data_IF_589300664851
#
_entry.id   IF_589300664851
#
_cell.length_a   1.000
_cell.length_b   1.000
_cell.length_c   1.000
_cell.angle_alpha   90.00
_cell.angle_beta   90.00
_cell.angle_gamma   90.00
#
_symmetry.space_group_name_H-M   'P 1'
#
loop_
_entity.id
_entity.type
_entity.pdbx_description
1 polymer ?
#
# COMPACT_ATOMS: atom_id res chain seq x y z
N UNK A 1 -30.28 -43.76 31.53
CA UNK A 1 -30.80 -42.18 31.51
C UNK A 1 -29.44 -41.82 31.33
N UNK A 2 -28.35 -42.25 31.80
CA UNK A 2 -27.04 -41.27 32.07
C UNK A 2 -25.92 -41.15 30.71
N UNK A 3 -26.38 -42.51 29.78
CA UNK A 3 -25.31 -42.32 28.37
C UNK A 3 -25.45 -40.79 27.62
N UNK A 4 -26.77 -40.29 27.39
CA UNK A 4 -27.28 -38.91 26.54
C UNK A 4 -26.46 -37.64 27.02
N UNK A 5 -26.68 -37.86 28.03
CA UNK A 5 -25.80 -36.75 28.81
C UNK A 5 -24.04 -36.74 28.51
N UNK A 6 -23.59 -37.67 28.40
CA UNK A 6 -22.01 -37.74 28.34
C UNK A 6 -21.84 -37.10 26.51
N UNK A 7 -22.55 -37.81 26.19
CA UNK A 7 -22.77 -37.70 24.46
C UNK A 7 -22.56 -36.39 24.21
N UNK A 8 -23.87 -35.53 24.66
CA UNK A 8 -23.98 -34.45 24.64
C UNK A 8 -22.87 -33.75 25.29
N UNK A 9 -22.38 -33.40 26.52
CA UNK A 9 -20.82 -32.74 26.72
C UNK A 9 -19.99 -33.20 25.79
N UNK A 10 -19.47 -33.93 24.94
CA UNK A 10 -18.25 -34.43 24.16
C UNK A 10 -18.59 -33.71 22.60
N UNK A 11 -20.32 -33.83 22.07
CA UNK A 11 -20.15 -32.83 21.26
C UNK A 11 -19.86 -32.11 22.00
N UNK A 12 -20.16 -30.90 22.48
CA UNK A 12 -20.42 -29.54 22.88
C UNK A 12 -18.59 -29.20 22.58
N UNK A 13 -17.71 -29.69 23.73
CA UNK A 13 -16.42 -29.95 23.61
C UNK A 13 -16.04 -29.93 21.90
N UNK A 14 -15.96 -31.36 21.49
CA UNK A 14 -15.52 -30.81 20.11
C UNK A 14 -15.86 -29.91 19.10
N UNK A 15 -17.20 -29.22 19.41
CA UNK A 15 -17.64 -27.91 18.33
C UNK A 15 -16.62 -26.89 19.02
N UNK A 16 -16.40 -27.04 20.80
CA UNK A 16 -15.15 -25.83 20.98
C UNK A 16 -14.15 -26.13 20.28
N UNK A 17 -13.67 -27.32 20.48
CA UNK A 17 -12.39 -27.44 19.84
C UNK A 17 -12.15 -26.80 18.24
N UNK A 18 -13.15 -27.23 17.52
CA UNK A 18 -13.30 -26.92 15.58
C UNK A 18 -13.54 -25.59 15.98
N UNK A 19 -14.28 -25.09 16.60
CA UNK A 19 -14.19 -23.08 16.86
C UNK A 19 -12.69 -22.78 16.94
N UNK A 20 -11.77 -23.27 18.09
CA UNK A 20 -10.88 -22.52 18.44
C UNK A 20 -9.45 -23.03 17.67
N UNK A 21 -9.53 -23.79 16.78
CA UNK A 21 -8.69 -24.77 15.69
C UNK A 21 -9.00 -23.56 14.65
N UNK A 22 -10.15 -23.66 14.02
CA UNK A 22 -10.80 -22.49 13.12
C UNK A 22 -10.22 -21.20 13.38
N UNK A 23 -9.98 -20.72 14.52
CA UNK A 23 -8.98 -19.24 14.75
C UNK A 23 -7.89 -19.22 14.48
N UNK A 24 -6.78 -20.45 14.91
CA UNK A 24 -5.60 -20.52 14.89
C UNK A 24 -5.31 -20.80 13.39
N UNK A 25 -6.12 -21.48 12.31
CA UNK A 25 -5.78 -21.72 10.75
C UNK A 25 -6.15 -20.52 10.35
N UNK A 26 -6.51 -19.47 10.69
CA UNK A 26 -6.16 -18.00 9.94
C UNK A 26 -4.52 -17.65 10.51
N UNK A 27 -3.93 -18.33 9.81
CA UNK A 27 -2.43 -18.25 9.64
C UNK A 27 -2.40 -16.81 8.40
N UNK A 28 -2.60 -15.69 9.08
CA UNK A 28 -2.59 -14.61 8.62
C UNK A 28 -1.38 -14.33 7.63
N UNK A 29 -1.58 -14.67 6.16
CA UNK A 29 0.01 -13.78 5.48
C UNK A 29 0.17 -12.69 6.42
N UNK A 30 1.53 -12.63 6.34
CA UNK A 30 2.41 -11.57 6.54
C UNK A 30 2.07 -9.89 5.85
N UNK A 31 1.83 -9.62 6.14
CA UNK A 31 1.14 -7.57 5.84
C UNK A 31 2.49 -7.27 4.75
N UNK A 32 1.89 -7.24 3.65
CA UNK A 32 2.59 -6.62 2.99
C UNK A 32 2.11 -5.04 1.81
N UNK A 33 3.11 -4.43 1.53
CA UNK A 33 2.50 -2.84 1.09
C UNK A 33 2.97 -2.96 -0.17
N UNK A 34 2.66 -2.54 -1.15
CA UNK A 34 3.38 -2.02 -2.61
C UNK A 34 2.90 -0.89 -3.01
N UNK A 35 3.37 0.07 -3.35
CA UNK A 35 2.98 1.41 -3.69
C UNK A 35 3.82 1.81 -5.19
N UNK A 36 3.41 2.72 -6.01
CA UNK A 36 3.72 2.85 -6.85
C UNK A 36 3.01 4.52 -7.17
N UNK A 37 3.83 5.82 -7.79
CA UNK A 37 3.14 6.69 -8.03
C UNK A 37 3.84 7.23 -9.62
N UNK A 38 3.16 7.70 -10.21
CA UNK A 38 3.37 8.18 -11.89
C UNK A 38 3.27 9.52 -11.97
N UNK A 39 4.12 10.09 -12.34
CA UNK A 39 4.44 11.39 -12.72
C UNK A 39 4.13 11.71 -14.20
N UNK A 40 3.42 12.45 -14.80
CA UNK A 40 3.47 12.79 -16.30
C UNK A 40 4.01 14.34 -16.74
N UNK A 41 4.31 14.06 -17.63
CA UNK A 41 4.74 15.21 -18.29
C UNK A 41 4.69 15.15 -19.80
N UNK A 42 4.01 15.88 -20.44
CA UNK A 42 2.89 15.94 -22.06
C UNK A 42 2.34 14.77 -22.50
N UNK A 43 2.00 13.74 -21.27
CA UNK A 43 1.24 12.63 -21.90
C UNK A 43 2.41 11.74 -22.05
N UNK A 44 3.57 11.69 -21.47
CA UNK A 44 4.95 10.93 -21.20
C UNK A 44 5.07 10.78 -19.74
N UNK A 45 5.30 9.35 -19.56
CA UNK A 45 5.69 9.31 -17.88
C UNK A 45 6.82 9.72 -17.68
N UNK A 46 7.38 11.19 -17.04
CA UNK A 46 8.31 11.62 -16.57
C UNK A 46 9.11 11.06 -15.52
N UNK A 47 8.22 10.34 -14.40
CA UNK A 47 8.72 9.59 -12.87
C UNK A 47 8.00 8.92 -12.49
N UNK A 48 8.27 7.81 -12.16
CA UNK A 48 7.71 6.35 -11.55
C UNK A 48 8.59 6.25 -10.59
N UNK A 49 8.15 6.66 -9.17
CA UNK A 49 8.39 6.32 -7.53
C UNK A 49 7.68 4.86 -7.28
N UNK A 50 8.41 4.03 -6.70
CA UNK A 50 7.87 2.48 -6.35
C UNK A 50 8.19 2.19 -5.03
N UNK A 51 7.90 1.59 -4.43
CA UNK A 51 7.91 0.83 -3.23
C UNK A 51 7.68 -0.41 -2.95
N UNK A 52 8.35 -1.47 -2.45
CA UNK A 52 7.41 -2.35 -2.42
C UNK A 52 8.12 -3.26 -0.99
N UNK A 53 7.48 -3.68 0.26
CA UNK A 53 7.91 -3.60 1.63
C UNK A 53 8.14 -4.94 2.32
N UNK A 54 8.04 -6.09 0.89
CA UNK A 54 8.59 -7.26 1.01
C UNK A 54 10.23 -7.57 0.69
N UNK A 55 10.65 -6.60 -0.33
CA UNK A 55 11.94 -6.46 -0.59
C UNK A 55 12.29 -4.99 0.14
N UNK A 56 11.74 -4.21 0.56
CA UNK A 56 12.40 -2.80 1.55
C UNK A 56 12.79 -1.83 0.03
N UNK A 57 12.88 -2.43 -1.24
CA UNK A 57 13.31 -1.28 -1.82
C UNK A 57 12.31 -0.38 -2.63
N UNK A 58 13.00 0.80 -2.04
CA UNK A 58 12.05 2.27 -2.66
C UNK A 58 13.08 2.64 -3.92
N UNK A 59 12.27 2.90 -4.72
CA UNK A 59 13.06 3.28 -6.76
C UNK A 59 12.53 4.63 -7.23
N UNK A 60 13.10 5.05 -7.52
CA UNK A 60 12.99 7.01 -8.25
C UNK A 60 13.55 6.67 -9.66
N UNK A 61 12.47 6.21 -10.79
CA UNK A 61 13.15 6.58 -12.31
C UNK A 61 12.57 7.75 -12.90
N UNK A 62 13.41 8.14 -13.51
CA UNK A 62 12.98 10.05 -14.07
C UNK A 62 13.66 9.68 -15.59
N UNK A 63 12.95 10.01 -16.64
CA UNK A 63 13.05 9.95 -17.64
C UNK A 63 13.93 11.57 -17.85
N UNK A 64 15.07 11.21 -18.39
CA UNK A 64 16.38 12.55 -19.18
C UNK A 64 15.97 12.40 -20.45
N UNK A 65 15.73 13.31 -20.79
CA UNK A 65 15.62 13.92 -22.39
C UNK A 65 16.68 13.11 -22.89
N UNK A 66 18.10 13.01 -22.99
CA UNK A 66 19.19 12.59 -23.53
C UNK A 66 19.69 11.42 -24.05
N UNK A 67 19.09 10.59 -22.68
CA UNK A 67 19.66 9.10 -21.78
C UNK A 67 18.52 8.53 -21.84
N UNK A 68 17.73 8.86 -22.01
CA UNK A 68 16.18 7.89 -21.13
C UNK A 68 15.83 7.52 -19.74
N UNK A 69 15.41 6.75 -19.38
CA UNK A 69 15.61 6.40 -17.68
C UNK A 69 16.08 6.50 -17.07
N UNK A 70 16.34 6.85 -15.97
CA UNK A 70 17.67 6.92 -15.02
C UNK A 70 17.13 6.04 -13.80
N UNK A 71 17.47 5.50 -13.01
CA UNK A 71 17.06 5.02 -11.80
C UNK A 71 17.84 5.26 -10.65
N UNK A 72 17.70 5.87 -9.52
CA UNK A 72 18.10 5.69 -8.17
C UNK A 72 17.22 4.61 -7.58
N UNK A 73 18.13 4.30 -6.32
CA UNK A 73 16.89 3.19 -5.36
C UNK A 73 17.89 3.13 -3.83
N UNK A 74 17.05 3.20 -2.54
CA UNK A 74 17.64 2.38 -1.79
C UNK A 74 16.72 1.43 -0.73
N UNK A 75 17.41 1.09 -0.07
CA UNK A 75 16.79 -0.08 0.91
C UNK A 75 16.08 1.07 1.88
N UNK A 76 14.47 0.72 2.58
CA UNK A 76 13.51 1.44 3.26
C UNK A 76 12.70 0.34 4.07
N UNK A 77 13.92 -0.97 5.28
CA UNK A 77 13.13 -1.63 5.87
C UNK A 77 11.91 -1.52 6.51
N UNK A 78 10.80 -0.91 6.46
CA UNK A 78 9.64 -1.18 6.84
C UNK A 78 9.66 -1.74 8.01
N UNK A 79 9.27 -1.80 9.50
CA UNK A 79 9.12 -2.78 10.20
C UNK A 79 7.32 -3.45 9.91
N UNK A 80 7.17 -4.65 10.52
CA UNK A 80 5.65 -4.77 10.40
C UNK A 80 4.74 -4.07 11.06
N UNK A 81 5.27 -3.41 11.85
CA UNK A 81 4.52 -2.08 12.74
C UNK A 81 4.58 -0.99 12.37
N UNK A 82 5.36 -0.32 10.94
CA UNK A 82 4.77 0.56 10.47
C UNK A 82 4.20 -0.34 9.23
N UNK A 83 4.11 -1.08 8.98
CA UNK A 83 2.96 -1.46 7.57
C UNK A 83 1.53 -1.83 8.46
N UNK A 84 1.55 -2.59 9.32
CA UNK A 84 0.42 -2.28 9.96
C UNK A 84 -0.13 -0.69 10.70
N UNK A 85 0.62 -0.36 10.60
CA UNK A 85 -0.17 1.30 11.13
C UNK A 85 -0.42 1.87 9.71
N UNK A 86 0.02 2.17 9.07
CA UNK A 86 -0.76 2.08 7.54
C UNK A 86 -1.94 1.60 7.14
N UNK A 87 -1.86 -0.19 7.46
CA UNK A 87 -3.37 -0.68 7.07
C UNK A 87 -4.11 -0.19 7.89
N UNK A 88 -4.27 -0.22 9.16
CA UNK A 88 -5.09 -0.04 10.39
C UNK A 88 -5.75 1.62 10.07
N UNK A 89 -4.91 2.25 9.38
CA UNK A 89 -5.62 3.91 9.18
C UNK A 89 -5.93 3.72 7.83
N UNK A 90 -5.70 2.62 7.07
CA UNK A 90 -6.93 2.23 5.67
C UNK A 90 -8.11 1.85 5.99
N UNK A 91 -8.33 1.12 6.79
CA UNK A 91 -9.21 0.39 7.83
C UNK A 91 -10.26 1.52 8.28
N UNK A 92 -9.65 2.52 9.09
CA UNK A 92 -10.21 3.48 10.11
C UNK A 92 -10.71 4.56 8.50
N UNK A 93 -10.31 4.76 7.56
CA UNK A 93 -10.16 5.75 6.50
C UNK A 93 -11.57 5.12 5.88
N UNK A 94 -11.32 4.01 5.53
CA UNK A 94 -12.06 3.24 4.63
C UNK A 94 -12.64 4.18 3.03
N UNK A 95 -11.46 4.47 2.19
CA UNK A 95 -11.54 5.26 1.21
C UNK A 95 -12.02 3.98 0.00
N UNK A 96 -12.91 4.82 -0.86
CA UNK A 96 -13.56 4.40 -1.99
C UNK A 96 -12.12 2.97 -2.45
N UNK A 97 -11.41 3.74 -2.93
CA UNK A 97 -10.26 3.18 -3.58
C UNK A 97 -8.64 3.37 -3.04
N UNK A 98 -7.77 2.63 -3.31
CA UNK A 98 -6.37 2.98 -3.04
C UNK A 98 -5.62 3.42 -4.26
N UNK A 99 -6.52 3.89 -5.08
CA UNK A 99 -5.56 4.70 -6.49
C UNK A 99 -6.10 6.81 -6.59
N UNK A 100 -5.22 6.89 -6.35
CA UNK A 100 -5.14 8.51 -6.74
C UNK A 100 -5.00 9.10 -8.06
N UNK A 101 -5.85 10.17 -8.37
CA UNK A 101 -4.86 10.69 -9.77
C UNK A 101 -5.42 12.25 -9.70
N UNK A 102 -4.68 13.09 -10.30
CA UNK A 102 -4.08 14.38 -10.59
C UNK A 102 -4.31 14.73 -11.66
N UNK A 103 -5.47 15.57 -12.18
CA UNK A 103 -5.65 16.44 -13.90
C UNK A 103 -5.36 17.42 -13.61
N UNK A 104 -5.10 18.12 -14.55
CA UNK A 104 -4.94 19.82 -14.79
C UNK A 104 -6.64 20.34 -15.81
N UNK A 105 -6.74 20.93 -15.62
CA UNK A 105 -7.75 21.88 -16.58
C UNK A 105 -8.57 21.40 -17.75
N UNK A 106 -7.77 21.20 -18.28
CA UNK A 106 -7.94 20.69 -19.84
C UNK A 106 -7.92 18.76 -19.48
N UNK A 107 -8.21 17.91 -18.55
CA UNK A 107 -8.74 16.50 -18.30
C UNK A 107 -7.23 15.82 -18.63
N UNK A 108 -5.89 16.83 -18.62
CA UNK A 108 -4.45 15.82 -18.87
C UNK A 108 -4.18 15.37 -17.34
N UNK A 109 -3.90 14.42 -17.21
CA UNK A 109 -3.31 13.13 -15.87
C UNK A 109 -2.18 14.17 -15.98
N UNK A 110 -1.69 14.21 -14.74
CA UNK A 110 -0.39 14.88 -14.88
C UNK A 110 0.34 13.81 -13.25
N UNK A 111 -0.69 12.87 -12.67
CA UNK A 111 -0.16 12.22 -11.36
C UNK A 111 -1.13 10.95 -11.03
N UNK A 112 -0.80 9.80 -11.05
CA UNK A 112 -1.50 8.59 -10.69
C UNK A 112 -0.51 7.82 -9.29
N UNK A 113 -0.88 7.97 -8.22
CA UNK A 113 -0.70 7.20 -7.25
C UNK A 113 -1.83 6.07 -6.72
N UNK A 114 -0.93 4.59 -6.88
CA UNK A 114 -1.84 3.60 -6.29
C UNK A 114 -1.03 2.58 -5.08
N UNK A 115 -1.70 2.44 -3.57
CA UNK A 115 -1.18 1.42 -2.48
C UNK A 115 -2.33 0.28 -2.64
N UNK A 116 -1.39 -0.82 -2.42
CA UNK A 116 -1.71 -2.14 -2.29
C UNK A 116 -1.29 -2.37 -1.29
N UNK A 117 -2.62 -3.39 -0.52
CA UNK A 117 -2.10 -4.35 0.27
C UNK A 117 -1.97 -5.66 0.29
N UNK A 118 -0.91 -6.78 1.07
CA UNK A 118 -1.46 -8.20 0.42
C UNK A 118 -1.80 -8.75 -1.53
N UNK A 119 -0.97 -8.04 -2.50
CA UNK A 119 -1.20 -7.62 -3.60
C UNK A 119 -2.67 -9.16 -3.78
N UNK A 120 -3.77 -8.01 -3.83
CA UNK A 120 -4.87 -8.80 -3.54
C UNK A 120 -5.26 -8.35 -5.32
N UNK A 121 -5.47 -8.96 -6.13
CA UNK A 121 -5.57 -8.85 -8.00
C UNK A 121 -5.44 -7.66 -8.33
N UNK A 122 -5.16 -7.23 -9.21
CA UNK A 122 -5.46 -5.93 -10.13
C UNK A 122 -5.27 -4.39 -9.65
N UNK A 123 -4.55 -4.32 -8.70
CA UNK A 123 -4.86 -3.17 -8.12
C UNK A 123 -4.15 -1.87 -9.30
N UNK A 124 -3.49 -1.95 -9.99
CA UNK A 124 -3.20 -1.40 -11.77
C UNK A 124 -4.79 -0.85 -12.44
N UNK A 125 -5.69 -1.98 -12.05
CA UNK A 125 -7.02 -1.15 -12.86
C UNK A 125 -8.16 -0.69 -11.94
N UNK A 126 -8.26 -0.09 -10.74
CA UNK A 126 -8.70 0.48 -9.84
C UNK A 126 -9.07 1.68 -10.49
N UNK A 127 -10.22 2.82 -10.80
CA UNK A 127 -10.29 3.87 -10.89
C UNK A 127 -10.08 4.79 -9.74
N UNK A 128 -9.69 5.82 -10.25
CA UNK A 128 -8.99 7.13 -9.61
C UNK A 128 -10.49 7.13 -8.24
N UNK A 129 -9.95 7.44 -7.49
CA UNK A 129 -11.16 8.54 -6.28
C UNK A 129 -11.24 9.49 -7.22
N UNK A 130 -12.56 10.29 -7.20
CA UNK A 130 -13.64 11.24 -8.22
C UNK A 130 -13.29 12.42 -7.51
N UNK A 131 -14.48 12.09 -5.75
CA UNK A 131 -14.53 12.44 -4.86
C UNK A 131 -13.91 12.76 -4.35
N UNK A 132 -13.01 14.65 -3.58
CA UNK A 132 -11.97 15.22 -2.81
C UNK A 132 -12.11 14.01 -1.24
N UNK A 133 -13.54 13.60 -0.90
CA UNK A 133 -12.93 13.20 0.46
C UNK A 133 -12.43 12.04 0.22
N UNK A 134 -12.94 10.93 -0.75
CA UNK A 134 -11.44 9.61 -0.81
C UNK A 134 -10.54 9.96 -1.11
N UNK A 135 -10.19 10.96 -2.02
CA UNK A 135 -8.91 11.71 -2.19
C UNK A 135 -8.15 11.98 -1.17
N UNK A 136 -8.63 12.86 -0.01
CA UNK A 136 -8.40 13.42 1.33
C UNK A 136 -7.82 11.97 1.88
N UNK A 137 -8.81 11.48 2.19
CA UNK A 137 -8.68 9.76 3.27
C UNK A 137 -6.95 9.22 2.49
N UNK A 138 -7.25 8.85 0.73
CA UNK A 138 -5.69 8.74 0.22
C UNK A 138 -4.81 9.47 0.63
N UNK A 139 -4.77 10.48 0.43
CA UNK A 139 -3.49 11.29 0.49
C UNK A 139 -3.05 10.78 1.66
N UNK A 140 -3.63 11.36 3.29
CA UNK A 140 -3.48 10.60 4.63
C UNK A 140 -2.40 9.26 4.68
N UNK A 141 -3.05 8.38 3.97
CA UNK A 141 -2.86 7.23 3.81
C UNK A 141 -0.84 7.42 3.16
N UNK A 142 -0.95 8.16 2.21
CA UNK A 142 0.26 8.07 1.19
C UNK A 142 1.38 9.08 1.67
N UNK A 143 0.72 9.68 2.09
CA UNK A 143 1.59 10.65 3.48
C UNK A 143 2.46 9.81 4.47
N UNK A 144 1.64 9.00 5.17
CA UNK A 144 1.86 8.02 6.17
C UNK A 144 3.00 7.00 5.62
N UNK A 145 2.93 6.65 4.45
CA UNK A 145 3.92 5.94 3.69
C UNK A 145 5.54 6.60 3.34
N UNK A 146 5.15 7.81 3.15
CA UNK A 146 5.81 8.85 2.73
C UNK A 146 7.40 9.45 4.00
N UNK A 147 6.11 9.53 5.46
CA UNK A 147 6.72 9.92 6.69
C UNK A 147 8.23 8.63 6.66
N UNK A 148 7.94 7.47 6.60
CA UNK A 148 8.90 6.17 6.87
C UNK A 148 9.94 6.15 5.51
N UNK A 149 9.48 6.16 4.65
CA UNK A 149 10.61 6.38 3.07
C UNK A 149 11.49 8.05 2.66
N UNK A 150 10.72 8.43 3.13
CA UNK A 150 11.64 10.03 2.93
C UNK A 150 12.59 9.95 3.57
N UNK A 151 12.60 10.19 5.15
CA UNK A 151 14.06 10.30 5.69
C UNK A 151 14.94 9.66 5.43
N UNK A 152 14.86 8.29 4.59
CA UNK A 152 16.17 7.73 4.21
C UNK A 152 16.23 8.25 2.84
N UNK A 153 15.58 8.23 2.18
CA UNK A 153 15.87 8.66 0.57
C UNK A 153 16.34 9.94 0.60
N UNK A 154 16.06 10.72 1.48
CA UNK A 154 16.71 12.67 1.74
C UNK A 154 18.24 12.52 1.76
N UNK A 155 18.18 11.46 2.83
CA UNK A 155 20.00 11.27 3.17
C UNK A 155 21.23 10.87 2.59
N UNK A 156 20.51 9.77 1.35
CA UNK A 156 20.88 9.41 0.04
C UNK A 156 21.28 10.04 -1.15
N UNK A 157 19.71 11.07 -1.41
CA UNK A 157 19.97 11.73 -2.07
C UNK A 157 19.48 13.32 -1.89
N UNK A 158 20.34 14.14 -1.59
CA UNK A 158 19.61 15.51 -0.79
C UNK A 158 19.70 16.31 -1.86
N UNK A 159 20.03 16.20 -3.22
CA UNK A 159 20.25 17.05 -4.55
C UNK A 159 18.97 17.19 -5.16
N UNK A 160 18.12 15.42 -4.18
CA UNK A 160 16.36 15.83 -5.23
C UNK A 160 15.48 16.77 -4.54
N UNK A 161 16.09 17.46 -3.52
CA UNK A 161 15.72 18.41 -2.89
C UNK A 161 15.87 19.55 -2.51
N UNK A 162 16.99 20.36 -3.40
CA UNK A 162 17.46 21.41 -3.30
C UNK A 162 16.86 21.84 -4.45
N UNK A 163 16.29 22.44 -4.39
CA UNK A 163 15.92 22.98 -5.88
C UNK A 163 15.81 22.86 -7.04
N UNK A 164 15.07 22.35 -7.97
CA UNK A 164 15.17 23.01 -9.71
C UNK A 164 14.33 23.73 -10.07
#
# INVERSE_FOLDING_TARGET
MENKNAIFKTLFLILYIINYQSCIAQKKGRLYLTYKDIIYDNNVIDQIKSYNSKTGIYEVKEFHNSDGYKSKSIIVNLTEKNVKEIYDLYLKLRPKNLHNCVFINNNKLISSSTISFNKNKNTESQPCNIDWEDKEKYDKIEAKLYEFILPTYRLKYPNDFVGK
#
